data_IF_382522710253
#
_entry.id   IF_382522710253
#
_cell.length_a   1.000
_cell.length_b   1.000
_cell.length_c   1.000
_cell.angle_alpha   90.00
_cell.angle_beta   90.00
_cell.angle_gamma   90.00
#
_symmetry.space_group_name_H-M   'P 1'
#
loop_
_entity.id
_entity.type
_entity.pdbx_description
1 polymer ?
#
# COMPACT_ATOMS: atom_id res chain seq x y z
N UNK A 1 -69.66 8.41 -14.91
CA UNK A 1 -68.86 8.18 -13.85
C UNK A 1 -68.26 6.76 -13.65
N UNK A 2 -68.51 5.70 -14.47
CA UNK A 2 -68.48 3.84 -14.40
C UNK A 2 -67.18 4.19 -15.10
N UNK A 3 -66.58 4.37 -15.85
CA UNK A 3 -65.12 4.74 -16.81
C UNK A 3 -64.01 4.83 -15.37
N UNK A 4 -64.15 6.15 -15.35
CA UNK A 4 -62.91 6.91 -14.14
C UNK A 4 -63.05 6.06 -12.65
N UNK A 5 -64.12 5.27 -12.26
CA UNK A 5 -64.25 4.32 -11.36
C UNK A 5 -63.20 2.94 -11.49
N UNK A 6 -63.53 2.85 -13.02
CA UNK A 6 -62.32 1.06 -13.19
C UNK A 6 -61.23 1.29 -13.78
N UNK A 7 -61.06 2.65 -14.13
CA UNK A 7 -59.67 3.13 -14.40
C UNK A 7 -58.97 3.59 -12.92
N UNK A 8 -59.03 3.88 -12.17
CA UNK A 8 -58.68 3.83 -10.84
C UNK A 8 -58.86 3.14 -10.15
N UNK A 9 -59.35 1.53 -10.31
CA UNK A 9 -59.02 0.45 -9.94
C UNK A 9 -58.11 -0.24 -10.77
N UNK A 10 -58.01 -0.03 -11.71
CA UNK A 10 -56.93 -0.55 -12.62
C UNK A 10 -55.43 -0.29 -12.01
N UNK A 11 -55.43 1.04 -11.86
CA UNK A 11 -54.07 1.43 -11.54
C UNK A 11 -53.80 1.43 -10.00
N UNK A 12 -55.18 1.49 -9.14
CA UNK A 12 -54.60 0.74 -8.14
C UNK A 12 -53.62 -0.46 -7.76
N UNK A 13 -54.46 -1.44 -8.55
CA UNK A 13 -54.21 -3.05 -8.88
C UNK A 13 -52.84 -2.91 -9.10
N UNK A 14 -52.36 -1.91 -10.31
CA UNK A 14 -51.30 -1.88 -10.88
C UNK A 14 -49.65 -1.10 -10.28
N UNK A 15 -50.01 -0.10 -9.02
CA UNK A 15 -49.65 0.14 -7.96
C UNK A 15 -49.00 -0.89 -7.06
N UNK A 16 -50.55 -1.99 -6.78
CA UNK A 16 -49.98 -2.75 -5.64
C UNK A 16 -48.92 -4.22 -6.43
N UNK A 17 -49.43 -4.21 -7.83
CA UNK A 17 -48.27 -5.29 -8.31
C UNK A 17 -46.72 -5.01 -8.48
N UNK A 18 -47.06 -3.77 -9.02
CA UNK A 18 -45.45 -3.27 -9.13
C UNK A 18 -44.93 -3.13 -7.56
N UNK A 19 -45.33 -2.20 -6.49
CA UNK A 19 -45.01 -2.67 -4.92
C UNK A 19 -45.17 -4.07 -4.69
N UNK A 20 -45.52 -5.01 -4.76
CA UNK A 20 -45.47 -6.32 -4.55
C UNK A 20 -44.17 -6.92 -5.60
N UNK A 21 -43.26 -6.59 -6.78
CA UNK A 21 -42.27 -6.55 -7.24
C UNK A 21 -41.00 -6.21 -6.84
N UNK A 22 -41.44 -4.64 -6.25
CA UNK A 22 -40.50 -4.20 -5.67
C UNK A 22 -39.51 -4.72 -4.35
N UNK A 23 -40.74 -5.24 -3.67
CA UNK A 23 -40.58 -6.22 -2.58
C UNK A 23 -39.82 -7.14 -2.43
N UNK A 24 -40.11 -7.60 -3.60
CA UNK A 24 -39.53 -9.04 -4.02
C UNK A 24 -38.13 -9.11 -4.23
N UNK A 25 -37.99 -7.58 -5.62
CA UNK A 25 -36.35 -7.37 -5.48
C UNK A 25 -35.95 -7.07 -4.78
N UNK A 26 -36.44 -6.25 -3.90
CA UNK A 26 -35.30 -6.30 -2.75
C UNK A 26 -35.16 -7.23 -1.70
N UNK A 27 -35.89 -8.08 -1.45
CA UNK A 27 -35.59 -9.58 -0.81
C UNK A 27 -34.41 -10.53 -1.39
N UNK A 28 -34.29 -10.29 -2.58
CA UNK A 28 -33.23 -11.07 -3.87
C UNK A 28 -32.33 -10.10 -2.91
N UNK A 29 -31.97 -8.93 -3.48
CA UNK A 29 -30.92 -7.66 -3.60
C UNK A 29 -30.56 -8.27 -2.25
N UNK A 30 -31.48 -8.10 -1.10
CA UNK A 30 -30.44 -8.30 0.35
C UNK A 30 -29.99 -9.91 0.60
N UNK A 31 -30.66 -10.49 -0.40
CA UNK A 31 -30.01 -12.04 0.20
C UNK A 31 -28.33 -12.11 -0.83
N UNK A 32 -28.40 -11.29 -2.08
CA UNK A 32 -27.06 -11.36 -2.64
C UNK A 32 -25.92 -10.46 -2.25
N UNK A 33 -26.54 -9.53 -1.04
CA UNK A 33 -25.01 -9.03 -0.57
C UNK A 33 -24.89 -9.71 0.70
N UNK A 34 -25.95 -10.26 1.15
CA UNK A 34 -25.67 -11.60 2.18
C UNK A 34 -24.62 -12.47 2.01
N UNK A 35 -24.27 -12.87 0.63
CA UNK A 35 -23.90 -14.32 0.10
C UNK A 35 -22.94 -13.63 -0.24
N UNK A 36 -22.62 -12.37 -0.56
CA UNK A 36 -21.35 -11.38 -0.81
C UNK A 36 -20.04 -11.24 0.01
N UNK A 37 -20.76 -10.80 1.13
CA UNK A 37 -20.35 -10.33 2.51
C UNK A 37 -20.04 -11.69 3.10
N UNK A 38 -20.71 -12.85 3.14
CA UNK A 38 -19.99 -14.03 3.74
C UNK A 38 -18.78 -14.62 2.71
N UNK A 39 -19.07 -14.54 1.33
CA UNK A 39 -17.72 -15.38 0.59
C UNK A 39 -16.56 -14.22 0.36
N UNK A 40 -16.80 -13.07 0.87
CA UNK A 40 -15.75 -11.71 1.18
C UNK A 40 -14.94 -12.43 2.82
N UNK A 41 -15.63 -12.51 3.76
CA UNK A 41 -15.15 -12.86 5.12
C UNK A 41 -14.28 -14.66 5.07
N UNK A 42 -15.16 -15.32 4.31
CA UNK A 42 -14.47 -17.05 4.27
C UNK A 42 -13.30 -16.62 3.02
N UNK A 43 -13.16 -15.77 2.14
CA UNK A 43 -12.15 -15.39 1.07
C UNK A 43 -11.09 -14.91 2.72
N UNK A 44 -11.19 -14.07 3.81
CA UNK A 44 -9.93 -13.73 4.30
C UNK A 44 -9.53 -14.88 5.49
N UNK A 45 -10.70 -15.64 5.63
CA UNK A 45 -10.01 -16.88 6.62
C UNK A 45 -9.35 -17.92 5.84
N UNK A 46 -8.66 -17.75 4.94
CA UNK A 46 -7.66 -18.36 4.24
C UNK A 46 -6.33 -18.00 4.79
N UNK A 47 -5.46 -18.50 5.39
CA UNK A 47 -4.46 -17.77 6.48
C UNK A 47 -3.38 -17.79 4.90
N UNK A 48 -2.88 -16.19 5.20
CA UNK A 48 -1.75 -16.07 4.39
C UNK A 48 -0.43 -16.65 4.74
N UNK A 49 -0.43 -17.57 5.55
CA UNK A 49 0.95 -17.71 6.18
C UNK A 49 1.82 -18.70 5.70
N UNK A 50 2.53 -18.04 4.80
CA UNK A 50 3.60 -18.62 3.93
C UNK A 50 4.38 -19.89 5.55
N UNK A 51 3.64 -21.09 5.30
CA UNK A 51 4.11 -21.66 5.79
C UNK A 51 5.73 -22.54 5.42
N UNK A 52 6.69 -21.73 4.45
CA UNK A 52 7.64 -22.12 3.96
C UNK A 52 8.95 -21.73 5.20
N UNK A 53 9.44 -22.67 5.76
CA UNK A 53 10.53 -22.51 6.39
C UNK A 53 11.12 -20.87 5.79
N UNK A 54 11.73 -20.11 6.47
CA UNK A 54 12.48 -19.33 6.09
C UNK A 54 14.07 -20.26 5.78
N UNK A 55 14.32 -20.26 4.60
CA UNK A 55 15.28 -20.84 4.10
C UNK A 55 16.26 -20.01 3.42
N UNK A 56 17.58 -21.05 4.04
CA UNK A 56 19.04 -20.36 3.42
C UNK A 56 18.91 -18.64 2.49
N UNK A 57 17.55 -18.93 1.53
CA UNK A 57 17.63 -17.97 0.54
C UNK A 57 17.70 -16.67 1.30
N UNK A 58 16.94 -16.27 2.55
CA UNK A 58 17.35 -15.03 3.26
C UNK A 58 18.78 -15.23 3.95
N UNK A 59 19.43 -15.46 4.00
CA UNK A 59 20.52 -15.76 4.68
C UNK A 59 21.32 -15.53 3.17
N UNK A 60 20.87 -15.65 1.69
CA UNK A 60 21.64 -15.87 0.76
C UNK A 60 21.49 -13.96 0.35
N UNK A 61 19.76 -13.56 0.88
CA UNK A 61 19.70 -12.37 0.33
C UNK A 61 20.39 -11.02 1.41
N UNK A 62 20.70 -11.32 2.81
CA UNK A 62 21.45 -10.68 3.22
C UNK A 62 22.79 -10.01 2.92
N UNK A 63 23.16 -8.94 2.17
CA UNK A 63 24.05 -8.44 1.33
C UNK A 63 24.88 -8.70 2.55
N UNK A 64 26.03 -9.59 3.02
CA UNK A 64 27.23 -9.43 4.06
C UNK A 64 28.04 -8.58 3.60
N UNK A 65 27.68 -7.74 2.22
CA UNK A 65 28.58 -6.63 2.16
C UNK A 65 28.19 -5.10 2.79
N UNK A 66 29.38 -4.72 3.65
CA UNK A 66 28.39 -3.41 4.37
C UNK A 66 28.19 -2.37 2.88
N UNK A 67 27.78 -1.34 3.35
CA UNK A 67 27.12 -0.35 2.55
C UNK A 67 28.58 0.33 2.02
N UNK A 68 28.59 0.78 0.94
CA UNK A 68 30.12 1.46 0.32
C UNK A 68 29.95 2.70 1.50
N UNK A 69 28.82 3.23 1.66
CA UNK A 69 29.25 4.13 2.70
C UNK A 69 29.88 3.69 3.97
N UNK A 70 29.56 2.77 4.61
CA UNK A 70 30.26 2.01 5.72
C UNK A 70 31.84 2.11 5.68
N UNK A 71 31.86 1.87 4.15
CA UNK A 71 33.45 1.23 3.87
C UNK A 71 34.26 2.56 3.36
N UNK A 72 33.94 3.78 3.67
CA UNK A 72 34.73 4.74 2.70
C UNK A 72 34.40 6.11 3.81
N UNK A 73 35.34 5.81 4.70
CA UNK A 73 35.52 7.27 5.89
C UNK A 73 35.57 8.64 5.26
N UNK A 74 36.21 8.82 3.97
CA UNK A 74 35.47 9.94 3.29
C UNK A 74 34.36 10.44 3.15
N UNK A 75 33.78 9.48 2.02
CA UNK A 75 32.94 9.56 1.96
C UNK A 75 31.52 10.08 2.97
N UNK A 76 31.62 9.32 4.52
CA UNK A 76 30.70 9.43 5.38
C UNK A 76 31.28 10.74 5.94
N UNK A 77 32.62 11.24 6.17
CA UNK A 77 32.59 12.65 6.41
C UNK A 77 32.04 13.77 5.71
N UNK A 78 31.73 13.80 4.21
CA UNK A 78 31.87 14.32 3.80
C UNK A 78 30.09 14.37 3.30
N UNK A 79 29.71 13.16 3.97
CA UNK A 79 27.81 13.35 4.09
C UNK A 79 27.41 13.18 5.55
N UNK A 80 28.37 13.66 6.50
CA UNK A 80 27.94 13.92 7.44
C UNK A 80 28.11 15.67 7.62
N UNK A 81 28.88 16.04 6.78
CA UNK A 81 29.00 17.42 7.08
C UNK A 81 28.03 18.89 6.59
N UNK A 82 26.95 17.46 5.21
CA UNK A 82 25.85 17.78 4.12
C UNK A 82 24.72 17.94 5.15
N UNK A 83 24.56 16.70 5.60
CA UNK A 83 23.08 16.16 5.80
C UNK A 83 22.13 16.83 7.02
N UNK A 84 22.90 17.72 7.26
CA UNK A 84 22.04 18.63 8.27
C UNK A 84 20.91 20.19 7.50
N UNK A 85 22.07 20.24 6.15
CA UNK A 85 21.99 21.47 5.51
C UNK A 85 21.20 21.36 4.04
N UNK A 86 21.70 20.15 3.63
CA UNK A 86 21.10 19.65 2.49
C UNK A 86 20.52 18.64 2.64
N UNK A 87 19.34 18.25 1.25
CA UNK A 87 18.63 16.96 1.40
C UNK A 87 19.13 16.07 0.61
N UNK A 88 18.75 15.18 0.57
CA UNK A 88 19.73 13.44 0.11
C UNK A 88 19.53 13.78 -0.77
N UNK A 89 18.96 14.24 -1.80
CA UNK A 89 19.39 14.62 -3.21
C UNK A 89 20.74 15.64 -4.15
N UNK A 90 20.24 16.36 -3.42
CA UNK A 90 21.69 17.63 -3.29
C UNK A 90 23.11 17.03 -3.22
N UNK A 91 22.75 16.27 -1.90
CA UNK A 91 24.23 15.81 -1.18
C UNK A 91 24.70 14.46 -2.33
N UNK A 92 24.18 13.60 -3.44
CA UNK A 92 24.02 13.11 -4.65
C UNK A 92 24.60 13.94 -5.47
N UNK A 93 24.22 14.89 -5.62
CA UNK A 93 24.82 15.53 -6.93
C UNK A 93 25.93 16.08 -6.53
N UNK A 94 26.38 16.37 -4.90
CA UNK A 94 27.70 17.32 -4.57
C UNK A 94 28.61 15.61 -4.74
N UNK A 95 28.23 14.49 -3.99
CA UNK A 95 29.08 13.76 -4.01
C UNK A 95 29.18 12.77 -5.64
N UNK A 96 28.71 12.92 -6.33
CA UNK A 96 29.13 12.55 -8.18
C UNK A 96 29.94 13.63 -8.57
N UNK A 97 29.74 14.80 -8.38
CA UNK A 97 31.03 15.90 -8.66
C UNK A 97 32.70 16.12 -8.20
N UNK A 98 32.24 15.53 -6.79
CA UNK A 98 33.44 15.46 -6.05
C UNK A 98 34.17 14.13 -6.16
N UNK A 99 33.43 13.11 -6.39
CA UNK A 99 33.78 11.64 -5.86
C UNK A 99 33.67 10.88 -7.12
N UNK A 100 35.22 9.94 -7.37
CA UNK A 100 34.99 9.12 -8.99
C UNK A 100 33.93 8.19 -8.68
N UNK A 101 33.51 7.67 -10.05
CA UNK A 101 32.50 7.16 -10.21
C UNK A 101 31.99 6.07 -9.09
N UNK A 102 33.30 5.03 -9.23
CA UNK A 102 33.36 3.79 -8.59
C UNK A 102 33.05 4.14 -6.66
N UNK A 103 33.20 5.20 -6.16
CA UNK A 103 32.99 5.76 -5.00
C UNK A 103 31.85 6.40 -4.95
N UNK A 104 31.13 7.13 -6.12
CA UNK A 104 29.38 7.65 -5.73
C UNK A 104 28.49 6.55 -5.13
N UNK A 105 27.54 7.52 -5.15
CA UNK A 105 26.18 7.23 -4.35
C UNK A 105 24.91 7.78 -4.79
N UNK A 106 23.93 6.81 -4.42
CA UNK A 106 22.77 7.73 -5.04
C UNK A 106 21.99 8.14 -3.70
N UNK A 107 20.68 9.41 -3.77
CA UNK A 107 19.95 9.33 -3.10
C UNK A 107 19.42 8.24 -1.96
N UNK A 108 19.16 7.03 -2.45
CA UNK A 108 18.45 6.37 -1.53
C UNK A 108 19.70 5.75 -0.47
N UNK A 109 20.69 5.41 -0.71
CA UNK A 109 21.96 4.87 -0.42
C UNK A 109 22.06 6.03 0.68
N UNK A 110 22.12 7.19 0.40
CA UNK A 110 22.63 8.00 1.66
C UNK A 110 21.53 7.82 2.54
N UNK A 111 20.22 7.98 2.13
CA UNK A 111 18.78 8.24 3.26
C UNK A 111 18.85 6.93 3.81
N UNK A 112 19.35 5.75 3.47
CA UNK A 112 19.32 4.21 4.41
C UNK A 112 20.31 4.71 5.37
N UNK A 113 21.62 4.63 4.85
CA UNK A 113 22.83 5.05 5.35
C UNK A 113 22.51 5.92 6.85
N UNK A 114 21.61 6.99 6.65
CA UNK A 114 21.28 8.08 7.56
C UNK A 114 20.11 7.50 8.62
N UNK A 115 19.42 7.03 8.10
CA UNK A 115 18.01 6.09 8.73
C UNK A 115 18.54 5.28 10.25
N UNK A 116 20.23 4.33 9.79
CA UNK A 116 20.43 3.25 10.32
C UNK A 116 21.50 3.88 11.33
N UNK A 117 22.16 4.96 11.05
CA UNK A 117 23.01 5.74 12.20
C UNK A 117 22.79 6.77 12.70
N UNK A 118 21.10 6.99 12.60
CA UNK A 118 20.42 8.75 12.77
C UNK A 118 20.93 8.62 14.86
N UNK A 119 21.21 7.46 15.52
CA UNK A 119 20.72 7.77 17.18
C UNK A 119 22.69 7.94 17.52
N UNK A 120 23.28 7.73 16.37
CA UNK A 120 24.73 8.31 16.91
C UNK A 120 25.24 9.87 16.33
N UNK A 121 24.42 10.39 15.92
CA UNK A 121 23.96 11.62 15.38
C UNK A 121 23.67 12.49 16.05
N UNK A 122 22.42 11.96 17.10
CA UNK A 122 21.81 12.86 18.08
C UNK A 122 22.50 13.33 19.02
N UNK A 123 22.82 14.47 19.98
CA UNK A 123 23.54 14.86 21.01
C UNK A 123 23.20 13.91 22.28
#
# INVERSE_FOLDING_TARGET
>A
MSAFVEEMRDLRLAITEARALTTTANEVLAQAERRLESAIEQAFEVPFNCTAPASDHRRAHRPGKPARIDMDPELQAFIRARITRLTFAEIAQDVSRTFPPARRVGKSAIHAWWTKNRSRFEP
#
